data_IF_545181153011
#
_entry.id   IF_545181153011
#
_cell.length_a   1.000
_cell.length_b   1.000
_cell.length_c   1.000
_cell.angle_alpha   90.00
_cell.angle_beta   90.00
_cell.angle_gamma   90.00
#
_symmetry.space_group_name_H-M   'P 1'
#
loop_
_entity.id
_entity.type
_entity.pdbx_description
1 polymer ?
#
# COMPACT_ATOMS: atom_id res chain seq x y z
N UNK A 1 28.67 59.03 -28.10
CA UNK A 1 28.40 58.58 -26.53
C UNK A 1 27.06 59.09 -25.31
N UNK A 2 26.52 60.16 -25.98
CA UNK A 2 25.40 60.63 -25.69
C UNK A 2 24.19 59.22 -25.06
N UNK A 3 23.90 58.67 -26.28
CA UNK A 3 22.93 57.72 -25.59
C UNK A 3 22.98 56.63 -25.02
N UNK A 4 24.07 56.31 -23.97
CA UNK A 4 24.65 55.14 -23.30
C UNK A 4 24.28 56.02 -22.17
N UNK A 5 24.54 57.28 -21.84
CA UNK A 5 24.95 58.00 -20.28
C UNK A 5 23.33 58.01 -20.20
N UNK A 6 22.25 58.57 -21.31
CA UNK A 6 20.72 58.51 -20.82
C UNK A 6 19.97 57.45 -20.42
N UNK A 7 20.38 56.56 -21.30
CA UNK A 7 19.48 54.87 -20.77
C UNK A 7 19.72 54.56 -19.51
N UNK A 8 21.36 54.54 -19.13
CA UNK A 8 21.79 54.19 -17.98
C UNK A 8 21.00 55.24 -16.48
N UNK A 9 20.67 56.60 -16.60
CA UNK A 9 20.08 57.25 -16.00
C UNK A 9 18.69 57.07 -15.69
N UNK A 10 18.12 56.82 -17.46
CA UNK A 10 16.64 56.02 -16.99
C UNK A 10 16.59 54.75 -16.06
N UNK A 11 17.09 53.75 -16.31
CA UNK A 11 17.35 52.76 -15.59
C UNK A 11 17.53 52.96 -14.05
N UNK A 12 18.55 53.67 -13.73
CA UNK A 12 18.52 54.43 -12.21
C UNK A 12 17.55 54.86 -11.24
N UNK A 13 16.85 55.78 -12.54
CA UNK A 13 15.72 56.48 -11.88
C UNK A 13 14.47 55.42 -11.48
N UNK A 14 14.36 54.50 -12.44
CA UNK A 14 13.26 53.27 -12.65
C UNK A 14 13.59 52.55 -10.85
N UNK A 15 14.84 51.91 -10.94
CA UNK A 15 15.14 51.73 -9.33
C UNK A 15 14.96 51.93 -8.30
N UNK A 16 15.14 53.67 -8.72
CA UNK A 16 14.69 54.60 -7.48
C UNK A 16 13.47 54.77 -7.17
N UNK A 17 12.50 54.38 -7.86
CA UNK A 17 11.07 54.59 -7.86
C UNK A 17 10.42 53.28 -7.21
N UNK A 18 11.24 52.29 -7.88
CA UNK A 18 10.88 50.54 -7.08
C UNK A 18 11.11 50.76 -5.84
N UNK A 19 12.42 51.06 -5.09
CA UNK A 19 12.66 51.35 -4.06
C UNK A 19 11.73 51.72 -3.14
N UNK A 20 11.55 53.38 -3.56
CA UNK A 20 10.47 54.22 -3.17
C UNK A 20 8.83 53.74 -2.94
N UNK A 21 8.63 53.00 -3.69
CA UNK A 21 7.38 52.09 -3.92
C UNK A 21 6.91 50.85 -2.82
N UNK A 22 8.18 50.06 -2.52
CA UNK A 22 8.44 49.22 -1.87
C UNK A 22 8.30 49.91 -0.42
N UNK A 23 9.00 51.10 -0.25
CA UNK A 23 9.12 51.47 1.02
C UNK A 23 7.21 52.01 1.66
N UNK A 24 7.28 52.53 0.20
CA UNK A 24 5.57 53.28 0.73
C UNK A 24 4.40 52.02 0.69
N UNK A 25 4.82 51.07 0.37
CA UNK A 25 4.09 49.58 0.51
C UNK A 25 3.93 49.03 1.93
N UNK A 26 5.38 48.87 2.53
CA UNK A 26 5.59 48.97 3.62
C UNK A 26 4.96 49.53 4.85
N UNK A 27 5.12 50.81 4.53
CA UNK A 27 4.19 52.20 5.27
C UNK A 27 2.90 51.56 5.45
N UNK A 28 2.38 51.60 4.23
CA UNK A 28 0.81 51.40 4.24
C UNK A 28 0.29 50.19 5.28
N UNK A 29 1.49 49.18 5.02
CA UNK A 29 0.80 47.47 5.94
C UNK A 29 1.03 47.94 7.32
N UNK A 30 2.33 48.61 7.80
CA UNK A 30 2.21 48.90 9.19
C UNK A 30 1.34 50.57 9.54
N UNK A 31 0.63 51.46 8.73
CA UNK A 31 -0.56 51.92 8.63
C UNK A 31 -1.66 50.96 9.31
N UNK A 32 -2.40 50.06 8.46
CA UNK A 32 -2.85 49.44 8.47
C UNK A 32 -2.82 47.76 8.78
N UNK A 33 -2.18 47.28 9.93
CA UNK A 33 -1.79 45.99 10.62
C UNK A 33 -2.85 44.73 10.83
N UNK A 34 -3.77 45.60 11.44
CA UNK A 34 -5.04 44.78 11.47
C UNK A 34 -5.89 44.40 10.29
N UNK A 35 -6.02 44.67 9.01
CA UNK A 35 -6.43 44.59 7.89
C UNK A 35 -5.49 43.49 7.52
N UNK A 36 -4.51 44.01 7.87
CA UNK A 36 -3.19 43.11 6.84
C UNK A 36 -3.18 41.55 7.97
N UNK A 37 -3.22 41.42 8.98
CA UNK A 37 -2.88 40.12 10.03
C UNK A 37 -4.33 39.40 9.54
N UNK A 38 -5.75 40.02 9.34
CA UNK A 38 -6.59 39.28 9.02
C UNK A 38 -6.89 38.90 7.49
N UNK A 39 -6.35 39.27 6.63
CA UNK A 39 -6.11 38.50 5.25
C UNK A 39 -5.17 37.79 5.26
N UNK A 40 -4.06 38.47 5.69
CA UNK A 40 -2.77 37.43 5.85
C UNK A 40 -2.92 35.89 6.90
N UNK A 41 -3.90 36.12 7.69
CA UNK A 41 -4.37 35.02 8.90
C UNK A 41 -5.33 34.20 7.80
N UNK A 42 -6.26 35.01 6.76
CA UNK A 42 -7.31 34.18 6.33
C UNK A 42 -6.50 33.22 4.79
N UNK A 43 -6.04 33.53 4.40
CA UNK A 43 -5.46 33.07 2.95
C UNK A 43 -4.33 32.10 3.50
N UNK A 44 -3.69 32.03 4.95
CA UNK A 44 -2.79 31.22 5.60
C UNK A 44 -3.80 30.20 5.96
N UNK A 45 -4.66 30.29 6.51
CA UNK A 45 -5.40 29.15 7.02
C UNK A 45 -6.43 28.13 5.71
N UNK A 46 -6.49 29.11 4.88
CA UNK A 46 -6.95 28.80 3.14
C UNK A 46 -6.06 27.59 2.42
N UNK A 47 -4.58 28.39 2.46
CA UNK A 47 -3.59 27.55 1.60
C UNK A 47 -3.20 26.25 2.34
N UNK A 48 -3.22 26.05 3.72
CA UNK A 48 -3.28 25.30 4.98
C UNK A 48 -3.95 24.25 4.80
N UNK A 49 -5.31 24.51 5.09
CA UNK A 49 -6.21 23.53 4.73
C UNK A 49 -6.10 23.05 3.57
N UNK A 50 -6.20 23.58 2.61
CA UNK A 50 -5.97 22.80 1.22
C UNK A 50 -4.64 21.53 1.00
N UNK A 51 -3.83 22.17 1.62
CA UNK A 51 -2.58 21.47 1.68
C UNK A 51 -2.81 20.28 2.66
N UNK A 52 -3.25 20.37 3.77
CA UNK A 52 -4.10 19.21 4.32
C UNK A 52 -4.64 18.14 3.60
N UNK A 53 -5.53 18.32 2.78
CA UNK A 53 -6.08 17.41 2.30
C UNK A 53 -5.71 17.28 1.12
N UNK A 54 -4.91 17.79 0.28
CA UNK A 54 -3.96 17.41 -0.58
C UNK A 54 -3.02 16.11 -0.21
N UNK A 55 -2.41 16.46 1.03
CA UNK A 55 -1.67 15.36 1.66
C UNK A 55 -2.40 14.27 1.77
N UNK A 56 -3.30 14.17 2.70
CA UNK A 56 -4.13 13.55 3.02
C UNK A 56 -4.76 12.34 1.55
N UNK A 57 -5.51 12.58 0.62
CA UNK A 57 -6.01 12.10 -0.62
C UNK A 57 -4.57 11.35 -0.96
N UNK A 58 -3.59 12.07 -1.27
CA UNK A 58 -1.85 11.77 -2.16
C UNK A 58 -1.69 10.29 -0.88
N UNK A 59 -2.01 10.72 0.16
CA UNK A 59 -0.99 9.57 1.52
C UNK A 59 -2.00 7.97 1.21
N UNK A 60 -4.08 8.26 0.87
CA UNK A 60 -4.64 7.30 0.75
C UNK A 60 -3.94 6.61 -0.90
N UNK A 61 -4.37 7.27 -1.73
CA UNK A 61 -3.79 6.72 -2.94
C UNK A 61 -2.79 5.47 -2.74
N UNK A 62 -1.52 6.13 -2.57
CA UNK A 62 -0.40 5.66 -2.35
C UNK A 62 -0.37 4.11 -1.09
N UNK A 63 -1.06 4.47 -0.05
CA UNK A 63 -1.71 3.15 0.19
C UNK A 63 -2.42 2.50 -0.84
N UNK A 64 -3.63 2.69 -0.93
CA UNK A 64 -3.97 1.87 -2.23
C UNK A 64 -3.74 1.22 -3.16
N UNK A 65 -2.36 2.15 -3.89
CA UNK A 65 -1.44 1.00 -5.24
C UNK A 65 -0.52 0.45 -4.58
N UNK A 66 -0.42 0.28 -2.79
CA UNK A 66 0.52 -0.75 -2.36
C UNK A 66 -0.44 -2.11 -2.17
N UNK A 67 -1.41 -1.36 -1.51
CA UNK A 67 -2.43 -2.79 -1.48
C UNK A 67 -2.59 -3.39 -2.69
N UNK A 68 -2.79 -2.57 -3.93
CA UNK A 68 -3.55 -3.67 -5.05
C UNK A 68 -2.25 -3.93 -5.70
N UNK A 69 -1.05 -3.48 -5.12
CA UNK A 69 0.22 -4.46 -5.54
C UNK A 69 0.86 -5.29 -4.88
N UNK A 70 0.05 -5.49 -3.69
CA UNK A 70 0.58 -6.77 -2.52
C UNK A 70 -0.48 -8.21 -3.14
N UNK A 71 -2.11 -7.05 -3.70
CA UNK A 71 -2.78 -8.42 -3.84
C UNK A 71 -2.43 -8.91 -5.90
N UNK A 72 -1.51 -7.87 -6.36
CA UNK A 72 -1.27 -8.26 -7.89
C UNK A 72 -2.77 -8.00 -8.74
N UNK A 73 -1.90 -6.97 -9.86
CA UNK A 73 -2.90 -6.27 -10.69
C UNK A 73 -3.61 -7.68 -11.56
N UNK A 74 -2.70 -8.86 -11.75
CA UNK A 74 -2.63 -9.81 -12.81
C UNK A 74 -3.34 -11.41 -12.23
N UNK A 75 -4.15 -10.77 -11.07
CA UNK A 75 -4.91 -12.04 -10.50
C UNK A 75 -5.81 -12.35 -10.52
N UNK A 76 -6.51 -13.49 -10.72
CA UNK A 76 -7.73 -13.33 -10.85
C UNK A 76 -8.16 -14.59 -9.29
N UNK A 77 -8.73 -14.37 -8.92
CA UNK A 77 -9.37 -14.86 -7.48
C UNK A 77 -10.85 -15.81 -8.05
N UNK A 78 -10.74 -17.13 -7.54
CA UNK A 78 -12.20 -18.18 -7.76
C UNK A 78 -12.32 -18.69 -6.91
N UNK A 79 -13.67 -18.57 -5.97
CA UNK A 79 -14.17 -18.77 -4.60
C UNK A 79 -15.39 -19.44 -4.68
N UNK A 80 -15.48 -20.75 -3.97
CA UNK A 80 -17.39 -21.21 -3.71
C UNK A 80 -18.12 -19.93 -3.40
N UNK A 81 -17.41 -18.84 -2.58
CA UNK A 81 -18.10 -17.95 -1.61
C UNK A 81 -18.59 -16.65 -2.11
N UNK A 82 -19.22 -16.15 -2.52
CA UNK A 82 -19.40 -14.26 -2.67
C UNK A 82 -18.31 -13.73 -2.16
N UNK A 83 -18.36 -12.68 -2.81
CA UNK A 83 -17.35 -11.51 -1.90
C UNK A 83 -17.80 -10.63 -1.28
N UNK A 84 -19.07 -10.66 -1.29
CA UNK A 84 -20.10 -9.50 -0.99
C UNK A 84 -20.29 -10.12 0.59
N UNK A 85 -20.69 -8.83 1.24
CA UNK A 85 -20.75 -9.64 3.03
C UNK A 85 -22.40 -9.69 3.04
N UNK A 86 -22.99 -9.01 2.32
CA UNK A 86 -24.58 -9.10 2.41
C UNK A 86 -25.01 -10.51 1.25
N UNK A 87 -25.16 -12.12 1.98
CA UNK A 87 -25.49 -12.88 1.21
C UNK A 87 -25.92 -14.04 1.60
N UNK A 88 -26.81 -15.02 1.34
CA UNK A 88 -27.75 -15.86 1.49
C UNK A 88 -26.87 -17.26 1.74
N UNK A 89 -26.40 -17.30 2.18
CA UNK A 89 -25.55 -18.55 2.97
C UNK A 89 -25.78 -19.69 2.52
N UNK A 90 -27.26 -19.78 2.93
CA UNK A 90 -27.89 -21.30 2.57
C UNK A 90 -28.00 -21.59 0.89
N UNK A 91 -27.72 -20.14 0.34
CA UNK A 91 -27.66 -20.60 -1.58
C UNK A 91 -26.21 -21.24 -2.12
N UNK A 92 -25.35 -20.65 -1.11
CA UNK A 92 -24.01 -21.14 -1.28
C UNK A 92 -23.20 -22.58 -0.66
N UNK A 93 -23.84 -22.73 0.45
CA UNK A 93 -23.32 -24.27 1.29
C UNK A 93 -22.97 -25.79 0.45
N UNK A 94 -24.28 -25.70 -0.53
CA UNK A 94 -23.84 -26.83 -1.62
C UNK A 94 -23.75 -26.65 -2.94
N UNK A 95 -22.63 -26.00 -2.66
CA UNK A 95 -21.86 -25.57 -4.31
C UNK A 95 -20.82 -26.58 -3.97
N UNK A 96 -20.12 -27.08 -5.10
CA UNK A 96 -19.41 -27.93 -5.27
C UNK A 96 -17.75 -27.28 -5.44
N UNK A 97 -17.15 -27.75 -4.18
CA UNK A 97 -15.84 -27.59 -3.85
C UNK A 97 -14.90 -27.59 -5.33
N UNK A 98 -14.44 -26.49 -5.19
CA UNK A 98 -13.03 -26.44 -6.78
C UNK A 98 -12.19 -28.10 -6.54
N UNK A 99 -12.00 -28.61 -7.04
CA UNK A 99 -10.44 -29.82 -6.61
C UNK A 99 -9.52 -29.38 -7.50
N UNK A 100 -8.69 -30.55 -7.43
CA UNK A 100 -7.55 -30.39 -7.56
C UNK A 100 -7.28 -30.95 -9.30
N UNK A 101 -8.24 -31.28 -9.75
CA UNK A 101 -8.80 -31.91 -11.32
C UNK A 101 -8.83 -30.29 -11.88
N UNK A 102 -9.84 -29.22 -11.62
CA UNK A 102 -9.65 -28.09 -12.42
C UNK A 102 -8.42 -27.35 -12.99
N UNK A 103 -7.53 -27.68 -11.28
CA UNK A 103 -6.32 -27.00 -12.22
C UNK A 103 -5.56 -27.05 -13.90
N UNK A 104 -5.74 -28.44 -14.15
CA UNK A 104 -4.85 -29.17 -15.12
C UNK A 104 -6.26 -28.42 -16.25
N UNK A 105 -7.55 -28.90 -15.83
CA UNK A 105 -7.85 -28.23 -17.06
C UNK A 105 -7.72 -26.68 -17.31
N UNK A 106 -8.21 -25.82 -16.47
CA UNK A 106 -7.77 -23.94 -16.34
C UNK A 106 -6.33 -23.97 -17.02
N UNK A 107 -5.11 -24.68 -16.89
CA UNK A 107 -4.13 -24.45 -17.58
C UNK A 107 -4.31 -25.49 -18.60
N UNK A 108 -4.37 -26.00 -19.30
CA UNK A 108 -4.39 -26.53 -20.61
C UNK A 108 -5.07 -26.20 -21.52
N UNK A 109 -6.25 -25.56 -21.08
CA UNK A 109 -7.33 -24.85 -21.65
C UNK A 109 -7.69 -23.23 -22.06
N UNK A 110 -6.16 -22.69 -21.52
CA UNK A 110 -6.59 -21.42 -21.10
C UNK A 110 -4.75 -20.88 -21.76
N UNK A 111 -4.77 -19.82 -22.93
CA UNK A 111 -3.82 -19.60 -23.42
C UNK A 111 -2.96 -18.09 -22.35
N UNK A 112 -4.17 -17.60 -21.86
CA UNK A 112 -3.96 -16.13 -20.92
C UNK A 112 -3.06 -16.91 -19.81
N UNK A 113 -3.62 -17.89 -19.06
CA UNK A 113 -3.16 -18.20 -17.83
C UNK A 113 -1.63 -18.96 -17.46
N UNK A 114 -0.75 -18.14 -16.86
CA UNK A 114 1.10 -18.09 -16.92
C UNK A 114 0.75 -19.40 -15.69
N UNK A 115 -0.42 -19.32 -14.94
CA UNK A 115 -0.15 -20.42 -13.20
C UNK A 115 -0.58 -20.29 -12.83
N UNK A 116 -1.72 -21.48 -11.80
CA UNK A 116 -2.72 -21.91 -11.29
C UNK A 116 -2.12 -22.61 -9.71
N UNK A 117 -3.01 -21.79 -8.85
CA UNK A 117 -2.55 -22.35 -7.76
C UNK A 117 -3.99 -22.45 -6.86
N UNK A 118 -4.33 -23.19 -5.91
CA UNK A 118 -5.67 -23.53 -5.03
C UNK A 118 -4.68 -22.90 -3.27
N UNK A 119 -5.81 -22.61 -3.22
CA UNK A 119 -5.22 -21.57 -1.68
C UNK A 119 -6.36 -22.53 -0.46
N UNK A 120 -6.16 -23.42 0.07
CA UNK A 120 -7.21 -23.76 1.22
C UNK A 120 -6.64 -23.22 2.48
N UNK A 121 -7.62 -22.55 3.23
CA UNK A 121 -7.91 -21.46 4.58
C UNK A 121 -8.30 -22.57 5.44
N UNK A 122 -8.30 -22.94 7.10
CA UNK A 122 -9.03 -22.87 7.88
C UNK A 122 -8.51 -22.50 9.38
N UNK A 123 -9.01 -22.27 10.24
CA UNK A 123 -8.29 -21.87 11.62
C UNK A 123 -8.05 -23.43 12.06
N UNK A 124 -7.13 -23.28 13.01
CA UNK A 124 -6.82 -24.44 13.79
C UNK A 124 -6.30 -23.99 15.28
N UNK A 125 -5.82 -25.07 15.76
CA UNK A 125 -5.16 -24.47 17.25
C UNK A 125 -3.49 -24.78 17.49
N UNK A 126 -2.54 -23.88 17.06
CA UNK A 126 -1.60 -24.11 17.11
C UNK A 126 -0.52 -23.95 18.66
N UNK A 127 -0.12 -24.38 19.06
CA UNK A 127 0.83 -24.72 20.41
C UNK A 127 2.27 -24.64 20.07
N UNK A 128 2.86 -24.30 21.08
CA UNK A 128 4.06 -24.00 21.25
C UNK A 128 4.76 -23.82 22.65
N UNK A 129 5.43 -24.66 23.20
CA UNK A 129 6.43 -25.04 24.65
C UNK A 129 4.38 -23.99 25.30
N UNK A 130 4.56 -23.74 26.37
CA UNK A 130 3.09 -23.22 27.54
C UNK A 130 1.84 -22.08 26.66
N UNK A 131 2.14 -22.17 25.29
CA UNK A 131 1.66 -20.95 24.62
C UNK A 131 0.40 -21.84 23.91
N UNK A 132 -0.42 -21.39 23.52
CA UNK A 132 -1.68 -21.86 22.45
C UNK A 132 -2.43 -20.71 21.89
N UNK A 133 -2.81 -20.69 20.52
CA UNK A 133 -3.55 -19.46 19.88
C UNK A 133 -4.59 -20.08 18.95
N UNK A 134 -5.37 -19.34 18.38
CA UNK A 134 -5.72 -19.75 17.26
C UNK A 134 -5.45 -19.39 16.19
N UNK A 135 -5.06 -19.81 15.00
CA UNK A 135 -4.21 -19.28 13.83
C UNK A 135 -4.80 -19.99 12.67
N UNK A 136 -4.34 -19.08 11.89
CA UNK A 136 -4.99 -19.24 10.36
C UNK A 136 -4.18 -19.95 9.63
N UNK A 137 -4.18 -21.58 9.38
CA UNK A 137 -3.28 -22.43 8.26
C UNK A 137 -4.08 -22.25 6.47
N UNK A 138 -3.04 -21.57 5.67
CA UNK A 138 -3.00 -21.75 4.86
C UNK A 138 -2.31 -22.86 4.15
N UNK A 139 -3.20 -23.31 3.21
CA UNK A 139 -2.62 -24.73 2.64
C UNK A 139 -2.41 -24.18 0.89
N UNK A 140 -1.04 -24.08 0.50
CA UNK A 140 -1.21 -23.18 -1.15
C UNK A 140 -0.22 -24.75 -1.60
N UNK A 141 -0.02 -24.21 -2.92
CA UNK A 141 1.08 -25.19 -3.71
C UNK A 141 2.03 -24.13 -4.06
N UNK A 142 3.38 -24.93 -4.18
CA UNK A 142 4.59 -24.25 -3.91
C UNK A 142 4.77 -23.13 -5.51
N UNK A 143 3.87 -23.13 -6.37
CA UNK A 143 3.47 -22.03 -7.64
C UNK A 143 3.32 -20.87 -6.66
N UNK A 144 2.48 -20.78 -5.72
CA UNK A 144 1.74 -19.92 -5.11
C UNK A 144 3.15 -18.72 -4.84
N UNK A 145 4.14 -18.79 -4.48
CA UNK A 145 5.62 -18.00 -4.18
C UNK A 145 5.59 -16.98 -5.36
N UNK A 146 5.56 -17.28 -6.80
CA UNK A 146 5.67 -16.64 -7.61
C UNK A 146 3.98 -15.40 -7.77
N UNK A 147 2.70 -16.11 -7.33
CA UNK A 147 1.84 -15.09 -6.44
C UNK A 147 1.89 -14.36 -5.91
N UNK A 148 2.72 -14.03 -4.94
CA UNK A 148 3.35 -13.70 -3.89
C UNK A 148 3.73 -11.85 -4.64
N UNK A 149 3.11 -11.26 -5.15
CA UNK A 149 3.64 -9.67 -5.01
C UNK A 149 3.86 -9.02 -3.88
N UNK A 150 4.66 -8.89 -3.67
CA UNK A 150 4.87 -7.93 -2.32
C UNK A 150 5.38 -8.76 -1.04
N UNK A 151 5.44 -9.92 -0.52
CA UNK A 151 5.62 -10.38 0.27
C UNK A 151 6.56 -11.28 0.22
N UNK A 152 7.56 -10.80 1.35
CA UNK A 152 9.15 -11.29 1.04
C UNK A 152 9.53 -12.38 2.68
N UNK A 153 10.04 -13.11 2.02
CA UNK A 153 10.70 -14.28 3.16
C UNK A 153 11.60 -13.54 3.73
N UNK A 154 11.37 -13.23 4.78
CA UNK A 154 12.86 -12.63 5.93
C UNK A 154 13.44 -13.52 5.95
N UNK A 155 13.36 -14.92 6.52
CA UNK A 155 14.25 -15.83 6.80
C UNK A 155 14.27 -16.80 6.32
N UNK A 156 15.07 -18.05 5.97
CA UNK A 156 14.77 -19.01 5.76
C UNK A 156 14.28 -19.07 3.72
N UNK A 157 13.49 -19.95 3.61
CA UNK A 157 12.75 -20.35 1.67
C UNK A 157 11.69 -20.54 1.76
N UNK A 158 10.75 -20.24 0.72
CA UNK A 158 9.60 -21.42 0.41
C UNK A 158 9.88 -22.65 0.44
N UNK A 159 9.00 -23.51 0.81
CA UNK A 159 8.65 -24.89 0.34
C UNK A 159 8.90 -25.41 -1.39
N UNK A 160 9.61 -26.13 -1.95
CA UNK A 160 10.16 -26.71 -2.74
C UNK A 160 8.85 -27.80 -3.43
N UNK A 161 9.04 -28.03 -4.95
CA UNK A 161 7.92 -29.16 -5.60
C UNK A 161 8.46 -30.34 -4.82
N UNK A 162 9.88 -30.79 -4.70
CA UNK A 162 10.05 -32.37 -4.25
C UNK A 162 9.95 -32.35 -2.75
N UNK A 163 9.33 -31.44 -1.67
CA UNK A 163 9.16 -31.15 -0.53
C UNK A 163 7.59 -31.01 -0.75
N UNK A 164 6.73 -30.44 -1.49
CA UNK A 164 5.06 -31.07 -2.13
C UNK A 164 5.24 -32.27 -2.41
N UNK A 165 5.32 -33.15 -3.23
CA UNK A 165 5.90 -34.78 -4.22
C UNK A 165 6.22 -35.83 -2.85
N UNK A 166 6.81 -35.39 -2.08
CA UNK A 166 7.57 -35.86 -0.61
C UNK A 166 6.41 -36.08 0.34
N UNK A 167 5.14 -34.89 0.08
CA UNK A 167 4.24 -34.78 1.65
C UNK A 167 5.21 -34.33 2.77
N UNK A 168 5.83 -33.62 2.78
CA UNK A 168 7.15 -33.15 3.85
C UNK A 168 6.45 -32.59 4.67
N UNK A 169 6.36 -32.29 5.93
CA UNK A 169 5.36 -31.57 6.89
C UNK A 169 6.58 -30.32 7.18
N UNK A 170 6.54 -28.97 6.32
CA UNK A 170 7.05 -27.94 6.12
C UNK A 170 5.88 -26.83 6.65
N UNK A 171 6.23 -25.60 7.00
CA UNK A 171 5.37 -24.40 7.61
C UNK A 171 5.80 -23.59 6.95
N UNK A 172 5.35 -22.03 6.89
CA UNK A 172 6.47 -20.94 6.73
C UNK A 172 5.19 -19.96 7.93
N UNK A 173 5.57 -19.04 8.73
CA UNK A 173 5.44 -18.98 10.06
C UNK A 173 5.31 -17.05 9.63
N UNK A 174 3.97 -16.75 9.39
CA UNK A 174 3.74 -15.36 9.67
C UNK A 174 4.32 -14.77 10.84
N UNK A 175 4.87 -13.29 10.61
CA UNK A 175 5.50 -12.37 11.59
C UNK A 175 5.06 -12.40 12.77
N UNK A 176 3.28 -11.75 12.20
CA UNK A 176 2.95 -11.63 13.91
C UNK A 176 2.62 -13.32 14.39
N UNK A 177 2.73 -14.32 14.54
CA UNK A 177 2.57 -15.84 14.57
C UNK A 177 3.47 -16.12 15.79
N UNK A 178 5.04 -15.23 14.28
CA UNK A 178 6.71 -15.65 15.30
C UNK A 178 6.63 -14.44 16.44
N UNK A 179 5.79 -13.73 16.63
CA UNK A 179 6.42 -12.37 17.67
C UNK A 179 5.12 -13.54 18.63
N UNK A 180 4.18 -14.00 18.53
CA UNK A 180 3.25 -14.01 19.16
C UNK A 180 3.99 -15.46 20.08
N UNK A 181 4.24 -16.51 19.84
CA UNK A 181 4.72 -18.13 19.71
C UNK A 181 6.22 -17.71 20.19
N UNK A 182 7.18 -17.34 19.50
CA UNK A 182 8.86 -17.38 19.55
C UNK A 182 9.18 -16.65 20.75
N UNK A 183 8.46 -14.96 20.95
CA UNK A 183 9.17 -13.75 21.35
C UNK A 183 10.34 -13.67 20.87
N UNK A 184 10.64 -13.40 19.74
CA UNK A 184 12.19 -13.11 18.99
C UNK A 184 13.30 -13.89 18.79
N UNK A 185 12.83 -15.88 19.34
CA UNK A 185 13.64 -16.35 19.30
C UNK A 185 13.57 -16.90 17.75
N UNK A 186 14.39 -17.58 17.11
CA UNK A 186 13.77 -17.69 15.73
C UNK A 186 13.58 -19.48 15.98
N UNK A 187 12.67 -19.14 14.42
CA UNK A 187 11.39 -20.35 14.43
C UNK A 187 11.92 -21.37 13.45
N UNK A 188 13.07 -21.08 13.19
CA UNK A 188 13.27 -22.05 12.10
C UNK A 188 14.08 -23.92 12.26
N UNK A 189 13.64 -24.72 12.47
CA UNK A 189 13.22 -26.27 13.16
C UNK A 189 13.18 -26.53 14.02
N UNK A 190 12.25 -25.23 14.67
CA UNK A 190 10.95 -25.89 15.78
C UNK A 190 9.96 -26.43 15.52
#
# INVERSE_FOLDING_TARGET
MQNGLSFLMEKLLEMNNFFKNIIIGLFSVRSNLTRVILTASGLTIGIFTVSIVSAAVSSIDKEFAKSMDYYGNDKVYVGTWPWSFDFDWWKYRNRPKIEESSLEYITQYSEYITDVSIKKNTWTRASYGNKASWVQLNGVYPSYQDMLSGTKIENGRFFSQNEWDLQRRVIIVGGTVREGFFQGKDPIGK
#
